data_IF_830182423285
#
_entry.id   IF_830182423285
#
_cell.length_a   1.000
_cell.length_b   1.000
_cell.length_c   1.000
_cell.angle_alpha   90.00
_cell.angle_beta   90.00
_cell.angle_gamma   90.00
#
_symmetry.space_group_name_H-M   'P 1'
#
loop_
_entity.id
_entity.type
_entity.pdbx_description
1 polymer ?
#
# COMPACT_ATOMS: atom_id res chain seq x y z
N UNK A 1 -2.20 6.06 3.59
CA UNK A 1 -1.84 4.88 4.95
C UNK A 1 -2.01 5.29 6.06
N UNK A 2 -1.90 5.54 7.03
CA UNK A 2 -1.60 6.08 8.43
C UNK A 2 -2.07 5.51 9.49
N UNK A 3 -1.10 5.07 10.06
CA UNK A 3 -0.97 4.93 11.83
C UNK A 3 -2.06 4.85 12.65
N UNK A 4 -2.38 3.96 13.50
CA UNK A 4 -3.68 3.90 14.57
C UNK A 4 -3.23 3.53 15.89
N UNK A 5 -3.18 4.13 16.77
CA UNK A 5 -2.19 4.29 18.42
C UNK A 5 -3.59 3.16 19.13
N UNK A 6 -3.15 1.52 19.04
CA UNK A 6 -3.63 0.54 19.08
C UNK A 6 -3.44 -1.18 19.09
N UNK A 7 -2.95 -1.82 20.23
CA UNK A 7 -2.65 -2.93 20.64
C UNK A 7 -1.51 -3.43 20.12
N UNK A 8 -0.59 -4.48 20.93
CA UNK A 8 0.93 -4.81 21.15
C UNK A 8 1.37 -5.33 19.90
N UNK A 9 2.19 -5.27 19.62
CA UNK A 9 3.11 -5.55 18.19
C UNK A 9 3.67 -7.05 18.15
N UNK A 10 3.56 -7.89 19.36
CA UNK A 10 3.97 -9.13 20.08
C UNK A 10 3.61 -10.14 19.17
N UNK A 11 2.48 -10.13 18.20
CA UNK A 11 1.78 -11.07 17.27
C UNK A 11 1.79 -10.72 16.30
N UNK A 12 2.94 -9.68 15.76
CA UNK A 12 3.12 -9.30 14.55
C UNK A 12 4.01 -10.04 13.74
N UNK A 13 4.02 -10.50 12.33
CA UNK A 13 4.57 -11.62 11.86
C UNK A 13 5.42 -10.21 11.33
N UNK A 14 7.16 -10.69 10.91
CA UNK A 14 8.07 -9.59 10.52
C UNK A 14 7.85 -8.81 9.48
N UNK A 15 7.01 -9.65 8.40
CA UNK A 15 6.36 -8.45 7.02
C UNK A 15 5.51 -7.79 8.09
N UNK A 16 5.10 -7.79 8.81
CA UNK A 16 3.76 -7.38 9.17
C UNK A 16 3.99 -5.74 10.03
N UNK A 17 5.16 -6.12 10.60
CA UNK A 17 6.12 -5.62 11.78
C UNK A 17 6.44 -3.96 10.70
N UNK A 18 7.11 -5.06 9.57
CA UNK A 18 8.25 -3.92 8.54
C UNK A 18 7.17 -3.33 7.84
N UNK A 19 5.70 -3.18 7.72
CA UNK A 19 5.21 -2.75 7.12
C UNK A 19 4.49 -1.65 7.95
N UNK A 20 4.34 -1.82 9.20
CA UNK A 20 4.14 -0.93 10.09
C UNK A 20 4.97 0.51 10.46
N UNK A 21 6.30 -0.22 10.43
CA UNK A 21 7.53 0.88 10.50
C UNK A 21 7.98 1.86 9.44
N UNK A 22 7.33 0.82 7.90
CA UNK A 22 7.16 1.96 7.25
C UNK A 22 5.95 2.95 6.61
N UNK A 23 5.23 3.15 7.56
CA UNK A 23 3.91 3.65 8.44
C UNK A 23 4.59 4.95 9.10
N UNK A 24 5.19 4.48 10.08
CA UNK A 24 5.13 5.61 10.91
C UNK A 24 5.79 7.06 10.78
N UNK A 25 6.70 6.97 9.70
CA UNK A 25 7.28 8.74 9.48
C UNK A 25 6.29 9.37 8.66
N UNK A 26 5.56 8.27 7.80
CA UNK A 26 5.06 9.03 5.99
C UNK A 26 3.77 8.10 5.63
N UNK A 27 2.34 9.05 5.32
CA UNK A 27 1.82 7.80 4.41
C UNK A 27 2.08 7.22 3.40
N UNK A 28 2.38 5.80 3.40
CA UNK A 28 2.46 5.61 2.36
C UNK A 28 1.71 4.55 1.36
N UNK A 29 1.86 3.95 0.63
CA UNK A 29 0.94 3.39 -0.91
C UNK A 29 1.45 2.56 -0.83
N UNK A 30 -0.13 1.06 -0.69
CA UNK A 30 0.54 -0.24 -0.77
C UNK A 30 1.17 -0.82 -1.56
N UNK A 31 1.30 -0.16 -3.09
CA UNK A 31 2.40 -0.50 -4.00
C UNK A 31 3.45 -0.24 -3.70
N UNK A 32 4.14 1.29 -3.23
CA UNK A 32 5.19 0.86 -2.23
C UNK A 32 6.01 0.08 -1.48
N UNK A 33 4.89 0.09 -0.42
CA UNK A 33 5.29 -1.28 0.42
C UNK A 33 5.53 -2.17 -0.35
N UNK A 34 4.56 -2.78 -1.02
CA UNK A 34 5.30 -3.73 -1.93
C UNK A 34 6.52 -3.87 -2.71
N UNK A 35 6.70 -2.48 -3.00
CA UNK A 35 8.32 -2.45 -3.66
C UNK A 35 9.58 -2.20 -3.09
N UNK A 36 9.08 -2.03 -1.66
CA UNK A 36 10.22 -1.90 -0.40
C UNK A 36 10.58 -3.12 -0.14
N UNK A 37 9.47 -3.96 0.22
CA UNK A 37 9.43 -5.54 0.87
C UNK A 37 9.94 -6.52 0.18
N UNK A 38 9.81 -6.04 -0.96
CA UNK A 38 9.68 -7.15 -2.20
C UNK A 38 8.92 -8.43 -2.25
N UNK A 39 7.54 -8.12 -1.69
CA UNK A 39 6.57 -8.97 -1.55
C UNK A 39 5.32 -8.73 -2.57
N UNK A 40 4.63 -9.40 -3.30
CA UNK A 40 3.85 -9.36 -3.85
C UNK A 40 2.55 -9.36 -3.60
N UNK A 41 2.16 -7.24 -4.78
CA UNK A 41 1.10 -6.39 -4.49
C UNK A 41 -0.25 -7.38 -3.40
N UNK A 42 -0.43 -8.66 -3.83
CA UNK A 42 -2.01 -9.45 -3.73
C UNK A 42 -1.27 -9.76 -2.26
N UNK A 43 0.11 -9.95 -1.86
CA UNK A 43 0.34 -10.39 -0.16
C UNK A 43 0.28 -9.43 0.11
N UNK A 44 0.95 -7.85 -0.08
CA UNK A 44 0.91 -7.05 1.01
C UNK A 44 -0.86 -6.55 1.01
N UNK A 45 -1.53 -6.59 0.03
CA UNK A 45 -2.99 -6.11 0.19
C UNK A 45 -3.93 -6.91 1.15
N UNK A 46 -3.31 -7.73 1.61
CA UNK A 46 -3.83 -9.17 2.50
C UNK A 46 -3.39 -8.68 3.63
N UNK A 47 -2.05 -8.40 4.30
CA UNK A 47 -1.47 -8.35 5.22
C UNK A 47 -1.98 -6.61 5.64
N UNK A 48 -1.85 -5.85 4.97
CA UNK A 48 -2.22 -4.64 5.34
C UNK A 48 -4.16 -4.39 5.46
N UNK A 49 -4.96 -5.37 4.81
CA UNK A 49 -6.22 -5.81 5.49
C UNK A 49 -6.59 -5.86 6.59
N UNK A 50 -5.40 -6.72 7.64
CA UNK A 50 -5.09 -7.52 8.78
C UNK A 50 -5.04 -6.65 9.79
N UNK A 51 -3.80 -5.89 9.23
CA UNK A 51 -3.54 -4.61 10.35
C UNK A 51 -4.44 -3.24 10.40
N UNK A 52 -5.41 -3.05 9.46
CA UNK A 52 -6.70 -2.12 9.62
C UNK A 52 -7.71 -3.11 10.30
N UNK A 53 -7.84 -4.55 9.57
CA UNK A 53 -9.12 -4.98 10.81
C UNK A 53 -8.85 -5.38 12.42
N UNK A 54 -7.47 -5.46 12.39
CA UNK A 54 -6.81 -4.86 14.11
C UNK A 54 -6.46 -3.80 14.42
N UNK A 55 -6.87 -2.75 13.86
CA UNK A 55 -6.85 -1.38 14.05
C UNK A 55 -5.34 -0.95 14.00
N UNK A 56 -4.25 -1.29 13.45
CA UNK A 56 -3.11 -0.97 13.57
C UNK A 56 -2.90 -0.21 12.52
N UNK A 57 -3.60 -0.01 11.36
CA UNK A 57 -3.29 0.85 10.12
C UNK A 57 -4.58 1.28 9.48
N UNK A 58 -4.54 2.87 9.40
CA UNK A 58 -5.88 3.06 8.57
C UNK A 58 -5.54 3.41 7.20
N UNK A 59 -6.15 2.83 6.33
CA UNK A 59 -6.53 2.87 5.08
C UNK A 59 -7.23 4.11 4.10
N UNK A 60 -6.39 4.62 3.84
CA UNK A 60 -7.09 5.52 2.75
C UNK A 60 -7.22 5.07 1.35
N UNK A 61 -8.70 4.51 1.21
CA UNK A 61 -9.26 4.65 -0.37
C UNK A 61 -9.06 5.60 -1.22
N UNK A 62 -8.49 6.42 -1.98
CA UNK A 62 -8.87 7.13 -2.67
C UNK A 62 -9.84 6.68 -3.73
N UNK A 63 -11.18 7.34 -3.70
CA UNK A 63 -12.41 6.15 -4.61
C UNK A 63 -12.16 7.26 -6.07
N UNK A 64 -11.41 7.46 -6.40
CA UNK A 64 -10.78 7.28 -7.88
C UNK A 64 -10.14 6.81 -8.49
N UNK A 65 -10.20 5.20 -8.25
CA UNK A 65 -9.40 4.25 -8.98
C UNK A 65 -9.96 4.01 -10.21
N UNK A 66 -10.22 4.89 -10.76
CA UNK A 66 -10.77 4.45 -12.80
C UNK A 66 -9.90 5.65 -12.85
N UNK A 67 -8.37 5.35 -13.63
CA UNK A 67 -8.05 6.64 -13.87
C UNK A 67 -8.79 6.97 -14.83
N UNK A 68 -8.70 8.15 -15.77
CA UNK A 68 -9.17 8.97 -16.19
C UNK A 68 -8.69 8.54 -17.87
N UNK A 69 -9.85 8.25 -18.51
CA UNK A 69 -9.45 7.53 -19.57
C UNK A 69 -8.30 8.54 -20.70
N UNK A 70 -8.05 9.67 -19.63
CA UNK A 70 -6.88 10.36 -20.70
C UNK A 70 -5.97 9.88 -19.83
N UNK A 71 -5.39 9.79 -18.93
CA UNK A 71 -4.20 9.27 -18.36
C UNK A 71 -4.06 8.33 -18.64
N UNK A 72 -4.92 7.02 -19.10
CA UNK A 72 -4.84 5.90 -19.88
C UNK A 72 -4.13 6.07 -21.12
N UNK A 73 -4.72 6.83 -22.03
CA UNK A 73 -4.32 6.97 -23.42
C UNK A 73 -3.01 7.75 -23.35
N UNK A 74 -2.72 8.61 -22.58
CA UNK A 74 -1.29 9.36 -22.37
C UNK A 74 -0.43 8.40 -22.01
N UNK A 75 -0.47 7.56 -21.16
CA UNK A 75 0.53 6.30 -20.72
C UNK A 75 0.77 5.44 -21.97
N UNK A 76 -0.41 4.71 -22.48
CA UNK A 76 -0.34 4.13 -23.72
C UNK A 76 0.33 4.51 -25.23
N UNK A 77 0.35 5.86 -25.18
CA UNK A 77 1.30 7.24 -26.26
C UNK A 77 2.86 6.60 -25.79
N UNK A 78 2.85 6.90 -24.18
CA UNK A 78 4.17 6.78 -23.95
C UNK A 78 5.02 5.98 -24.15
N UNK A 79 4.20 4.81 -23.99
CA UNK A 79 4.83 3.75 -24.28
C UNK A 79 5.01 2.97 -25.63
N UNK A 80 4.43 3.38 -26.50
CA UNK A 80 4.38 2.93 -27.51
C UNK A 80 5.69 4.06 -28.59
N UNK A 81 5.86 5.17 -28.09
CA UNK A 81 6.99 5.77 -28.62
C UNK A 81 8.20 5.19 -28.05
N UNK A 82 8.21 4.09 -27.24
CA UNK A 82 9.36 3.83 -26.96
C UNK A 82 9.71 2.22 -27.22
N UNK A 83 8.76 1.56 -27.51
CA UNK A 83 9.00 0.56 -28.20
C UNK A 83 9.17 1.17 -30.17
#
# INVERSE_FOLDING_TARGET
MTLVPGAPASRLSPETRAIVALCEDSPISVAEISARLHLHLGVTRILVGDLRATGQLDVHVLDNDTPDPETIMRVIRGLRSIS
#
